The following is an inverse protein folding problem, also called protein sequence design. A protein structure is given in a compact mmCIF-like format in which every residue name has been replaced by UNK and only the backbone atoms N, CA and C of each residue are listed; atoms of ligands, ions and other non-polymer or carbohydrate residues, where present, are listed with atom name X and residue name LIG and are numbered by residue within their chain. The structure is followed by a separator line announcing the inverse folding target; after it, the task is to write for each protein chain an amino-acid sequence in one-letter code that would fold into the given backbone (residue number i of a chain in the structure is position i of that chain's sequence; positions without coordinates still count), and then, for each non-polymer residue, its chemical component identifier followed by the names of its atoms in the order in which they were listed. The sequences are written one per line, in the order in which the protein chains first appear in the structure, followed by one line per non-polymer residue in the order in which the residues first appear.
data_IF_630832886368
#
_entry.id   IF_630832886368
#
_cell.length_a   1.000
_cell.length_b   1.000
_cell.length_c   1.000
_cell.angle_alpha   90.00
_cell.angle_beta   90.00
_cell.angle_gamma   90.00
#
_symmetry.space_group_name_H-M   'P 1'
#
loop_
_entity.id
_entity.type
_entity.pdbx_description
1 polymer ?
#
# COMPACT_ATOMS: atom_id res chain seq x y z
N UNK A 1 7.80 9.49 12.16
CA UNK A 1 6.92 8.53 11.63
C UNK A 1 7.50 7.82 10.90
N UNK A 2 7.51 6.26 11.29
CA UNK A 2 8.61 5.66 10.49
C UNK A 2 6.83 4.83 9.20
N UNK A 3 7.77 5.42 7.71
CA UNK A 3 6.70 4.52 6.98
C UNK A 3 7.22 3.34 6.73
N UNK A 4 6.60 2.19 6.93
CA UNK A 4 6.35 0.54 7.01
C UNK A 4 6.11 0.47 5.47
N UNK A 5 7.43 0.07 4.81
CA UNK A 5 7.03 -0.61 3.06
C UNK A 5 7.24 -2.07 3.47
N UNK A 6 6.15 -3.04 3.67
CA UNK A 6 6.82 -4.33 4.18
C UNK A 6 6.76 -4.89 2.57
N UNK A 7 8.06 -5.22 2.12
CA UNK A 7 8.38 -6.05 0.92
C UNK A 7 8.34 -7.47 1.62
N UNK A 8 7.53 -8.46 0.87
CA UNK A 8 7.26 -9.53 1.65
C UNK A 8 8.47 -10.29 0.74
N UNK A 9 9.30 -10.46 1.15
CA UNK A 9 10.37 -11.57 -0.17
C UNK A 9 10.29 -13.55 1.03
N UNK A 10 9.60 -14.03 0.18
CA UNK A 10 8.92 -15.48 0.52
C UNK A 10 10.22 -16.16 0.48
N UNK A 11 10.70 -16.28 1.47
CA UNK A 11 11.71 -17.41 1.73
C UNK A 11 11.41 -18.86 1.92
N UNK A 12 12.05 -20.21 1.08
CA UNK A 12 11.59 -21.52 1.72
C UNK A 12 12.82 -21.84 2.80
N UNK A 13 12.11 -22.58 3.65
CA UNK A 13 12.57 -22.84 4.74
C UNK A 13 12.64 -24.54 3.85
N UNK A 14 14.17 -24.95 3.34
CA UNK A 14 14.25 -26.42 3.56
C UNK A 14 14.79 -27.03 4.82
N UNK A 15 13.47 -28.01 5.10
CA UNK A 15 13.95 -29.00 6.33
C UNK A 15 15.06 -29.99 5.85
N UNK A 16 16.38 -29.78 6.41
CA UNK A 16 16.62 -30.67 6.52
C UNK A 16 16.58 -31.51 7.64
N UNK A 17 16.08 -32.64 7.86
CA UNK A 17 15.62 -33.64 8.87
C UNK A 17 16.93 -34.44 8.85
N UNK A 18 17.50 -33.93 9.75
CA UNK A 18 18.84 -34.80 10.20
C UNK A 18 18.07 -36.33 10.55
N UNK A 19 18.43 -37.33 9.83
CA UNK A 19 18.01 -38.57 9.44
C UNK A 19 18.06 -39.35 11.07
N UNK A 20 17.33 -39.99 12.04
CA UNK A 20 17.54 -41.06 12.54
C UNK A 20 17.01 -42.30 11.42
N UNK A 21 17.91 -43.10 11.36
CA UNK A 21 17.80 -44.80 10.78
C UNK A 21 16.85 -45.33 11.38
N UNK A 22 15.54 -45.62 10.63
CA UNK A 22 14.54 -46.81 10.70
C UNK A 22 13.40 -45.81 10.65
N UNK A 23 12.94 -45.26 9.78
CA UNK A 23 11.60 -45.03 9.46
C UNK A 23 11.48 -45.15 8.24
N UNK A 24 10.27 -46.14 7.43
CA UNK A 24 10.19 -45.87 6.22
C UNK A 24 9.69 -44.56 5.67
N UNK A 25 10.45 -44.39 4.32
CA UNK A 25 10.54 -42.74 3.86
C UNK A 25 9.01 -43.18 3.14
N UNK A 26 8.46 -42.25 4.22
CA UNK A 26 7.03 -41.62 3.98
C UNK A 26 7.47 -40.36 2.55
N UNK A 27 6.84 -40.43 1.20
CA UNK A 27 6.80 -39.61 -0.13
C UNK A 27 6.41 -38.66 1.15
N UNK A 28 6.88 -37.83 1.54
CA UNK A 28 5.88 -36.18 1.78
C UNK A 28 6.32 -35.62 0.71
N UNK A 29 4.89 -35.50 -0.30
CA UNK A 29 5.05 -34.56 -1.20
C UNK A 29 4.97 -33.26 -0.16
N UNK A 30 6.00 -32.12 -0.45
CA UNK A 30 5.69 -31.09 0.04
C UNK A 30 5.11 -30.56 -0.89
N UNK A 31 3.96 -29.91 -0.43
CA UNK A 31 2.77 -29.10 -1.90
C UNK A 31 3.41 -27.71 -1.31
N UNK A 32 4.36 -27.70 -3.22
CA UNK A 32 4.25 -26.17 -2.85
C UNK A 32 3.19 -25.00 -2.56
N UNK A 33 2.90 -24.32 -1.87
CA UNK A 33 2.11 -23.59 -2.10
C UNK A 33 1.93 -22.67 -3.16
N UNK A 34 0.55 -22.82 -3.94
CA UNK A 34 0.71 -21.87 -5.28
C UNK A 34 -0.21 -20.78 -5.28
N UNK A 35 1.02 -19.57 -4.21
CA UNK A 35 0.57 -18.61 -3.84
C UNK A 35 0.08 -17.56 -5.11
N UNK A 36 -1.22 -16.93 -5.20
CA UNK A 36 -1.30 -15.86 -6.42
C UNK A 36 -1.36 -14.70 -5.45
N UNK A 37 -1.25 -13.33 -6.09
CA UNK A 37 -1.63 -11.88 -5.92
C UNK A 37 -1.89 -11.19 -6.69
N UNK A 38 -2.76 -10.15 -6.23
CA UNK A 38 -3.27 -9.07 -7.35
C UNK A 38 -2.74 -7.77 -6.93
N UNK A 39 -2.13 -7.26 -7.39
CA UNK A 39 -1.70 -5.81 -7.53
C UNK A 39 -3.38 -5.17 -7.18
N UNK A 40 -3.27 -4.58 -5.75
CA UNK A 40 -3.85 -3.29 -5.66
C UNK A 40 -4.09 -2.00 -6.34
N UNK A 41 -5.10 -1.66 -6.94
CA UNK A 41 -4.68 -0.65 -8.13
C UNK A 41 -5.18 0.85 -6.98
N UNK A 42 -4.33 1.96 -7.44
CA UNK A 42 -4.08 3.03 -7.03
C UNK A 42 -5.57 3.97 -7.10
N UNK A 43 -6.11 4.38 -5.77
CA UNK A 43 -7.18 5.22 -5.73
C UNK A 43 -8.29 4.76 -5.28
N UNK A 44 -9.78 5.42 -5.88
CA UNK A 44 -11.05 5.04 -4.97
C UNK A 44 -11.69 4.61 -6.10
N UNK A 45 -12.14 3.12 -5.44
CA UNK A 45 -12.29 1.51 -6.40
C UNK A 45 -14.21 1.68 -6.05
N UNK A 46 -14.72 1.18 -7.14
CA UNK A 46 -16.39 0.98 -6.59
C UNK A 46 -16.84 2.28 -6.55
N UNK A 47 -18.55 2.17 -6.53
CA UNK A 47 -19.34 3.50 -6.20
C UNK A 47 -18.87 3.95 -4.77
N UNK A 48 -18.68 3.41 -3.73
CA UNK A 48 -18.06 3.74 -2.40
C UNK A 48 -17.77 5.31 -2.31
N UNK A 49 -17.51 5.99 -3.37
CA UNK A 49 -16.72 7.43 -2.67
C UNK A 49 -17.65 8.38 -3.10
N UNK A 50 -17.49 9.49 -2.09
CA UNK A 50 -18.04 10.88 -2.20
C UNK A 50 -17.58 11.91 -2.49
N UNK A 51 -17.95 13.18 -2.81
CA UNK A 51 -17.49 14.15 -2.38
C UNK A 51 -17.98 15.10 -1.31
N UNK A 52 -16.62 15.75 -0.99
CA UNK A 52 -16.72 17.01 0.39
C UNK A 52 -16.16 18.20 -0.08
N UNK A 53 -16.64 19.63 0.26
CA UNK A 53 -15.65 20.55 0.97
C UNK A 53 -15.34 20.39 2.31
N UNK A 54 -13.68 20.17 1.91
CA UNK A 54 -13.05 20.01 3.20
C UNK A 54 -12.91 18.48 3.68
N UNK A 55 -11.85 18.36 4.58
CA UNK A 55 -11.55 17.04 5.22
C UNK A 55 -12.26 16.61 5.82
N UNK A 56 -12.50 15.09 6.19
CA UNK A 56 -13.45 14.23 7.06
C UNK A 56 -12.25 13.72 7.96
N UNK A 57 -12.91 12.99 8.89
CA UNK A 57 -12.15 12.40 10.04
C UNK A 57 -12.17 10.68 9.66
N UNK A 58 -11.43 10.02 9.64
CA UNK A 58 -11.76 8.61 9.68
C UNK A 58 -12.29 7.67 10.21
N UNK A 59 -12.28 7.25 11.39
CA UNK A 59 -13.34 6.57 12.31
C UNK A 59 -14.63 7.09 11.64
N UNK A 60 -15.32 8.25 12.15
CA UNK A 60 -16.58 8.85 11.92
C UNK A 60 -16.96 8.34 9.81
N UNK A 61 -16.16 8.48 8.96
CA UNK A 61 -16.00 7.97 7.44
C UNK A 61 -16.22 6.81 7.30
N UNK A 62 -15.42 5.54 7.71
CA UNK A 62 -15.57 4.58 7.80
C UNK A 62 -16.62 3.71 8.64
N UNK A 63 -17.01 4.23 9.33
CA UNK A 63 -18.07 3.74 10.81
C UNK A 63 -16.92 2.62 11.39
N UNK A 64 -15.45 2.57 10.77
CA UNK A 64 -14.36 1.61 11.78
C UNK A 64 -14.80 0.18 10.79
N UNK A 65 -15.04 0.19 10.00
CA UNK A 65 -15.19 -0.82 9.10
C UNK A 65 -14.44 -1.27 7.82
N UNK A 66 -13.17 -0.33 8.17
CA UNK A 66 -11.95 -0.24 7.25
C UNK A 66 -11.09 0.27 8.05
N UNK A 67 -9.50 -0.04 7.64
CA UNK A 67 -8.30 0.43 8.56
C UNK A 67 -7.62 1.35 7.50
N UNK A 68 -8.03 1.72 6.38
CA UNK A 68 -8.01 2.43 4.75
C UNK A 68 -9.05 3.49 4.66
N UNK A 69 -9.23 4.45 4.51
CA UNK A 69 -9.65 5.67 3.80
C UNK A 69 -8.65 6.80 2.55
N UNK A 70 -9.57 6.48 1.20
CA UNK A 70 -8.84 7.31 0.23
C UNK A 70 -8.88 8.62 0.67
N UNK A 71 -8.13 10.00 0.36
CA UNK A 71 -8.27 11.29 -0.14
C UNK A 71 -7.80 11.30 -1.13
N UNK A 72 -8.72 12.04 -2.19
CA UNK A 72 -8.12 12.36 -3.56
C UNK A 72 -8.86 13.92 -3.77
N UNK A 73 -7.59 14.77 -4.55
CA UNK A 73 -8.17 15.97 -4.40
C UNK A 73 -7.33 16.24 -6.15
N UNK A 74 -6.98 17.18 -7.05
CA UNK A 74 -6.90 17.75 -7.93
C UNK A 74 -6.41 18.87 -7.81
N UNK A 75 -5.23 19.21 -8.30
CA UNK A 75 -4.40 20.79 -8.32
C UNK A 75 -4.18 20.91 -9.20
N UNK A 76 -4.78 22.15 -9.95
CA UNK A 76 -4.39 22.47 -11.21
C UNK A 76 -3.34 23.35 -10.78
N UNK A 77 -2.24 23.05 -12.30
CA UNK A 77 -0.99 23.83 -12.18
C UNK A 77 -0.92 24.69 -13.62
N UNK A 78 -0.61 26.06 -13.47
CA UNK A 78 -0.68 27.21 -14.90
C UNK A 78 0.48 26.51 -15.41
N UNK A 79 1.09 26.82 -16.53
CA UNK A 79 2.21 26.77 -17.54
C UNK A 79 3.72 27.92 -17.30
N UNK A 80 2.63 28.79 -16.56
CA UNK A 80 3.16 29.92 -15.87
C UNK A 80 4.11 29.64 -15.05
N UNK A 81 3.96 28.77 -13.97
CA UNK A 81 4.53 28.52 -13.15
C UNK A 81 6.17 28.32 -12.86
N UNK A 82 6.81 29.35 -11.79
CA UNK A 82 7.81 29.27 -12.12
C UNK A 82 9.13 27.63 -11.25
N UNK A 83 8.66 26.92 -10.76
CA UNK A 83 8.87 25.45 -10.99
C UNK A 83 9.02 24.57 -11.89
N UNK A 84 8.20 24.80 -12.99
CA UNK A 84 8.23 24.09 -13.97
C UNK A 84 9.41 24.53 -15.53
N UNK A 85 9.63 26.06 -15.17
CA UNK A 85 11.02 26.67 -15.59
C UNK A 85 12.27 26.21 -15.12
N UNK A 86 12.57 26.54 -14.15
CA UNK A 86 13.97 26.62 -12.44
C UNK A 86 13.87 25.00 -12.69
N UNK A 87 12.86 24.33 -12.54
CA UNK A 87 13.45 22.48 -12.02
C UNK A 87 13.47 22.53 -10.73
N UNK A 88 12.31 23.51 -9.79
CA UNK A 88 12.29 22.87 -8.65
C UNK A 88 11.13 22.09 -8.85
N UNK A 89 10.76 21.77 -7.28
CA UNK A 89 9.88 20.76 -7.10
C UNK A 89 8.42 21.77 -6.27
N UNK A 90 7.42 21.20 -6.47
CA UNK A 90 6.16 21.86 -5.56
C UNK A 90 6.56 20.98 -3.98
N UNK A 91 5.93 21.55 -3.31
CA UNK A 91 6.34 21.03 -1.72
C UNK A 91 4.90 20.63 -1.29
N UNK A 92 3.97 19.35 -1.42
CA UNK A 92 3.10 18.86 -0.47
C UNK A 92 3.42 18.68 0.76
N UNK A 93 2.55 19.61 1.11
CA UNK A 93 2.80 19.72 3.22
C UNK A 93 0.79 18.66 3.23
N UNK A 94 1.62 17.58 3.98
CA UNK A 94 0.04 16.75 4.82
C UNK A 94 0.19 16.76 6.10
N UNK A 95 -0.47 17.32 6.31
CA UNK A 95 -0.61 17.12 8.16
C UNK A 95 -2.22 16.18 8.29
N UNK A 96 -1.71 14.86 8.82
CA UNK A 96 -2.55 14.00 9.48
C UNK A 96 -2.89 13.28 11.07
N UNK A 97 -3.86 13.20 11.14
CA UNK A 97 -3.92 12.67 12.93
C UNK A 97 -4.29 11.11 12.62
N UNK A 98 -4.02 10.27 11.71
CA UNK A 98 -4.08 9.37 12.09
C UNK A 98 -2.38 8.69 11.84
N UNK A 99 -2.25 7.54 12.00
CA UNK A 99 -1.23 6.96 12.37
C UNK A 99 0.15 6.58 11.17
N UNK A 100 -0.65 6.34 10.36
CA UNK A 100 0.38 5.96 8.95
C UNK A 100 -0.71 6.83 7.30
N UNK A 101 0.45 7.36 6.03
CA UNK A 101 -0.27 8.24 5.50
C UNK A 101 0.62 7.59 4.17
N UNK A 102 0.38 7.04 3.32
CA UNK A 102 0.73 7.19 1.86
C UNK A 102 0.30 7.86 0.62
N UNK A 103 1.14 8.68 -0.15
CA UNK A 103 1.48 9.63 -1.11
C UNK A 103 1.59 8.80 -2.58
N UNK A 104 -0.04 9.48 -2.97
CA UNK A 104 0.43 8.61 -4.75
C UNK A 104 -0.05 10.30 -5.58
N UNK A 105 1.08 10.80 -6.29
CA UNK A 105 0.69 11.09 -6.90
C UNK A 105 0.96 11.34 -8.72
N UNK A 106 -0.36 11.35 -8.97
CA UNK A 106 -0.53 10.95 -10.33
C UNK A 106 -0.34 9.53 -10.72
N UNK A 107 -1.00 8.76 -9.81
CA UNK A 107 -0.67 7.35 -10.13
C UNK A 107 0.86 6.53 -9.25
N UNK A 108 1.66 7.40 -9.03
CA UNK A 108 2.72 6.93 -8.16
C UNK A 108 2.99 7.49 -7.04
N UNK A 109 3.74 6.44 -6.52
CA UNK A 109 4.23 6.53 -4.92
C UNK A 109 5.01 7.44 -5.31
N UNK A 110 4.83 8.48 -4.17
CA UNK A 110 5.87 9.66 -4.21
C UNK A 110 7.35 9.87 -2.75
#
# INVERSE_FOLDING_TARGET
ISSQTTSIQMVFANSNLAGSSNMKRAHIEMVRPNWSWLQEPIGVWESHGFSKFGLVEQIKTTSDSSDYLWYTTSIQVDNGEAFLKDGTRPILHVESLGHDLHVFINGQFA
#
